data_IF_398119104037
#
_entry.id   IF_398119104037
#
_cell.length_a   1.000
_cell.length_b   1.000
_cell.length_c   1.000
_cell.angle_alpha   90.00
_cell.angle_beta   90.00
_cell.angle_gamma   90.00
#
_symmetry.space_group_name_H-M   'P 1'
#
loop_
_entity.id
_entity.type
_entity.pdbx_description
1 polymer ?
#
# COMPACT_ATOMS: atom_id res chain seq x y z
N UNK A 1 12.01 -21.49 10.93
CA UNK A 1 13.41 -21.29 11.09
C UNK A 1 13.81 -19.82 10.68
N UNK A 2 14.74 -19.49 10.89
CA UNK A 2 14.71 -17.69 11.07
C UNK A 2 16.30 -17.31 10.20
N UNK A 3 16.50 -16.15 9.94
CA UNK A 3 17.66 -16.03 9.28
C UNK A 3 18.95 -16.08 9.82
N UNK A 4 19.35 -16.42 10.86
CA UNK A 4 20.24 -17.07 11.58
C UNK A 4 20.27 -18.54 11.49
N UNK A 5 19.40 -18.96 11.54
CA UNK A 5 19.14 -20.40 11.05
C UNK A 5 20.02 -21.07 9.44
N UNK A 6 19.41 -20.11 8.46
CA UNK A 6 20.14 -20.21 7.40
C UNK A 6 21.24 -19.69 7.26
N UNK A 7 21.76 -18.64 7.77
CA UNK A 7 23.70 -18.14 7.84
C UNK A 7 24.38 -18.96 8.76
N UNK A 8 23.64 -19.63 9.60
CA UNK A 8 24.02 -21.12 9.89
C UNK A 8 24.49 -21.99 9.05
N UNK A 9 23.49 -22.54 8.44
CA UNK A 9 23.42 -23.59 7.66
C UNK A 9 24.14 -23.30 6.24
N UNK A 10 24.08 -22.28 5.88
CA UNK A 10 25.02 -21.66 4.62
C UNK A 10 26.76 -21.82 5.16
N UNK A 11 26.93 -21.35 6.45
CA UNK A 11 28.40 -20.66 7.03
C UNK A 11 28.73 -19.55 6.76
N UNK A 12 27.67 -18.88 6.88
CA UNK A 12 27.96 -17.63 6.31
C UNK A 12 27.12 -16.58 7.25
N UNK A 13 27.61 -15.00 7.24
CA UNK A 13 26.98 -14.29 8.00
C UNK A 13 25.49 -13.88 7.92
N UNK A 14 24.74 -13.22 8.76
CA UNK A 14 23.46 -12.90 8.45
C UNK A 14 23.10 -12.35 7.46
N UNK A 15 24.28 -10.86 7.69
CA UNK A 15 24.12 -9.77 6.85
C UNK A 15 24.20 -10.26 5.17
N UNK A 16 25.81 -11.56 5.11
CA UNK A 16 25.76 -11.71 4.10
C UNK A 16 24.08 -12.55 3.23
N UNK A 17 23.37 -13.63 3.96
CA UNK A 17 21.88 -14.06 3.48
C UNK A 17 20.93 -12.84 3.20
N UNK A 18 20.87 -11.34 4.20
CA UNK A 18 20.60 -10.71 3.57
C UNK A 18 20.76 -9.84 2.57
N UNK A 19 21.90 -10.16 1.74
CA UNK A 19 22.64 -9.18 0.69
C UNK A 19 22.30 -10.39 -0.20
N UNK A 20 21.94 -11.25 -0.19
CA UNK A 20 21.50 -12.37 -1.14
C UNK A 20 19.88 -12.27 -1.38
N UNK A 21 19.04 -11.96 -0.55
CA UNK A 21 17.79 -11.62 -0.58
C UNK A 21 17.43 -10.53 -0.85
N UNK A 22 17.89 -9.38 -0.96
CA UNK A 22 18.01 -8.43 -1.23
C UNK A 22 18.54 -8.03 -2.25
N UNK A 23 19.02 -9.31 -3.22
CA UNK A 23 19.69 -9.31 -4.91
C UNK A 23 21.17 -8.19 -4.67
N UNK A 24 21.67 -7.64 -3.70
CA UNK A 24 23.17 -7.09 -3.78
C UNK A 24 23.83 -7.91 -4.63
N UNK A 25 24.81 -7.40 -5.35
CA UNK A 25 25.86 -7.60 -6.41
C UNK A 25 26.93 -8.03 -5.75
N UNK A 26 27.44 -7.08 -4.69
CA UNK A 26 28.47 -7.47 -3.76
C UNK A 26 28.82 -8.75 -3.21
N UNK A 27 27.91 -10.12 -3.61
CA UNK A 27 27.89 -11.44 -3.35
C UNK A 27 27.98 -12.10 -4.21
N UNK A 28 29.08 -13.55 -3.83
CA UNK A 28 29.69 -14.41 -5.27
C UNK A 28 28.24 -14.84 -5.65
N UNK A 29 28.35 -15.61 -6.73
CA UNK A 29 27.07 -16.63 -7.15
C UNK A 29 27.49 -18.05 -6.79
N UNK A 30 28.22 -17.88 -6.12
CA UNK A 30 28.19 -19.50 -5.33
C UNK A 30 27.61 -19.22 -3.88
N UNK A 31 28.16 -18.57 -3.43
CA UNK A 31 27.33 -18.07 -2.16
C UNK A 31 25.65 -17.66 -2.55
N UNK A 32 25.33 -16.88 -3.48
CA UNK A 32 24.03 -17.10 -3.75
C UNK A 32 23.13 -18.16 -3.92
N UNK A 33 23.82 -19.07 -5.04
CA UNK A 33 23.18 -20.27 -5.10
C UNK A 33 22.92 -21.23 -3.83
N UNK A 34 23.93 -20.86 -2.97
CA UNK A 34 24.34 -22.23 -1.41
C UNK A 34 22.68 -21.14 -1.49
N UNK A 35 22.84 -20.06 -0.15
CA UNK A 35 22.04 -19.25 0.45
C UNK A 35 20.34 -19.87 -0.32
N UNK A 36 20.26 -19.46 -1.78
CA UNK A 36 18.96 -19.50 -2.27
C UNK A 36 18.49 -20.72 -1.85
N UNK A 37 19.18 -22.18 -2.48
CA UNK A 37 18.65 -23.50 -2.29
C UNK A 37 18.49 -23.78 -1.20
N UNK A 38 18.96 -23.45 0.86
CA UNK A 38 18.49 -23.69 1.70
C UNK A 38 17.56 -22.71 2.27
N UNK A 39 17.80 -21.68 1.88
CA UNK A 39 16.06 -21.14 1.53
C UNK A 39 14.82 -22.04 1.07
N UNK A 40 15.03 -22.39 -0.15
CA UNK A 40 13.93 -23.28 -0.52
C UNK A 40 13.62 -24.68 -0.28
N UNK A 41 14.69 -24.94 0.27
CA UNK A 41 14.66 -26.31 1.00
C UNK A 41 14.16 -26.21 2.52
N UNK A 42 14.30 -25.17 3.02
CA UNK A 42 13.77 -24.87 4.37
C UNK A 42 12.35 -24.07 4.22
N UNK A 43 11.67 -24.15 3.17
CA UNK A 43 10.47 -23.27 3.32
C UNK A 43 10.50 -21.69 4.30
N UNK A 44 11.70 -21.06 3.98
CA UNK A 44 11.90 -19.95 4.54
C UNK A 44 11.61 -19.13 4.22
N UNK A 45 10.44 -18.46 5.13
CA UNK A 45 9.62 -17.43 4.48
C UNK A 45 10.86 -16.49 5.25
N UNK A 46 11.04 -14.75 4.46
CA UNK A 46 11.59 -13.85 5.23
C UNK A 46 10.70 -12.75 5.62
N UNK A 47 10.82 -12.49 7.15
CA UNK A 47 10.22 -11.86 7.85
C UNK A 47 10.12 -10.21 7.14
N UNK A 48 9.34 -9.53 6.53
CA UNK A 48 9.25 -8.68 5.47
C UNK A 48 8.97 -7.08 7.53
N UNK A 49 8.56 -7.44 8.29
CA UNK A 49 8.39 -6.85 9.84
C UNK A 49 9.68 -6.63 9.96
N UNK A 50 10.59 -7.41 10.19
CA UNK A 50 12.26 -7.03 10.77
C UNK A 50 13.03 -6.27 9.74
N UNK A 51 12.84 -6.17 8.26
CA UNK A 51 13.72 -5.71 7.50
C UNK A 51 12.52 -4.13 7.57
N UNK A 52 11.51 -4.12 7.41
CA UNK A 52 10.71 -2.89 7.93
C UNK A 52 11.40 -1.89 9.15
N UNK A 53 11.39 -2.52 10.10
CA UNK A 53 12.20 -1.47 11.45
C UNK A 53 13.78 -0.99 11.09
N UNK A 54 14.21 -1.46 9.86
CA UNK A 54 15.78 -0.44 9.72
C UNK A 54 15.20 0.31 8.53
N UNK A 55 14.00 0.18 8.00
CA UNK A 55 13.80 1.12 6.57
C UNK A 55 13.07 2.39 7.11
N UNK A 56 13.08 3.77 6.71
CA UNK A 56 12.14 4.54 7.29
C UNK A 56 10.93 4.46 6.53
N UNK A 57 10.92 3.97 5.52
CA UNK A 57 9.52 3.86 4.73
C UNK A 57 9.07 2.10 4.32
N UNK A 58 7.97 2.04 4.46
CA UNK A 58 7.69 0.98 3.99
C UNK A 58 7.82 1.05 2.41
N UNK A 59 7.54 0.10 1.78
CA UNK A 59 7.29 -0.28 0.22
C UNK A 59 5.78 -0.60 0.09
N UNK A 60 5.15 0.48 1.21
CA UNK A 60 3.58 -0.22 1.16
C UNK A 60 2.78 0.94 0.49
N UNK A 61 1.86 1.11 -0.36
CA UNK A 61 -0.04 1.69 -0.21
C UNK A 61 -0.77 1.72 0.40
N UNK A 62 -1.30 2.68 0.90
CA UNK A 62 -2.33 2.29 1.80
C UNK A 62 -3.90 2.59 0.97
N UNK A 63 -4.88 1.37 0.66
CA UNK A 63 -6.22 1.42 0.39
C UNK A 63 -6.87 1.26 1.12
N UNK A 64 -7.47 2.77 1.93
CA UNK A 64 -9.19 2.89 2.46
C UNK A 64 -10.04 3.05 2.04
N UNK A 65 -11.10 1.78 2.07
CA UNK A 65 -12.44 1.29 1.40
C UNK A 65 -12.98 1.61 2.37
N UNK A 66 -14.78 2.91 1.65
CA UNK A 66 -15.54 3.24 2.40
C UNK A 66 -16.80 2.49 2.27
N UNK A 67 -17.32 1.29 2.79
CA UNK A 67 -18.64 0.83 2.03
C UNK A 67 -18.70 0.22 1.22
N UNK A 68 -17.92 -0.56 1.72
CA UNK A 68 -17.29 -2.25 0.94
C UNK A 68 -18.62 -3.36 0.10
N UNK A 69 -19.11 -3.00 0.72
CA UNK A 69 -20.56 -3.45 0.04
C UNK A 69 -21.04 -3.53 -1.21
N UNK A 70 -20.62 -2.59 -2.00
CA UNK A 70 -20.85 -1.92 -3.45
C UNK A 70 -19.87 -2.81 -4.36
N UNK A 71 -20.34 -3.57 -4.74
CA UNK A 71 -20.38 -4.63 -6.27
C UNK A 71 -19.14 -3.87 -7.13
N UNK A 72 -19.29 -2.56 -7.56
CA UNK A 72 -18.90 -1.44 -7.88
C UNK A 72 -17.37 -1.38 -7.88
N UNK A 73 -17.16 -1.86 -6.84
CA UNK A 73 -15.68 -1.69 -6.06
C UNK A 73 -15.14 -2.37 -6.36
N UNK A 74 -15.51 -3.57 -6.85
CA UNK A 74 -14.52 -5.26 -6.90
C UNK A 74 -13.65 -5.05 -8.01
N UNK A 75 -13.93 -4.22 -9.41
CA UNK A 75 -13.33 -4.19 -10.25
C UNK A 75 -12.06 -3.08 -9.92
N UNK A 76 -12.60 -1.95 -9.48
CA UNK A 76 -11.44 -0.82 -9.10
C UNK A 76 -10.67 -1.45 -8.22
N UNK A 77 -11.07 -2.12 -7.41
CA UNK A 77 -9.58 -2.98 -5.82
C UNK A 77 -8.89 -3.56 -7.10
N UNK A 78 -9.46 -4.65 -7.74
CA UNK A 78 -8.31 -5.11 -8.41
C UNK A 78 -7.65 -4.72 -9.32
N UNK A 79 -8.05 -3.69 -10.10
CA UNK A 79 -6.89 -3.02 -10.99
C UNK A 79 -6.00 -2.04 -10.25
N UNK A 80 -6.15 -1.39 -8.83
CA UNK A 80 -5.49 -0.71 -7.95
C UNK A 80 -4.32 -1.86 -7.73
N UNK A 81 -4.80 -3.10 -6.76
CA UNK A 81 -4.05 -4.04 -6.85
C UNK A 81 -3.29 -4.11 -7.70
N UNK A 82 -3.11 -4.72 -8.83
CA UNK A 82 -2.53 -5.00 -9.98
C UNK A 82 -1.52 -4.02 -10.30
N UNK A 83 -1.90 -2.48 -10.20
CA UNK A 83 -1.34 -1.54 -10.79
C UNK A 83 0.15 -1.56 -9.54
N UNK A 84 -0.45 -1.27 -8.37
CA UNK A 84 0.40 -1.16 -7.05
C UNK A 84 1.42 -2.27 -7.25
N UNK A 85 1.13 -3.12 -7.31
CA UNK A 85 1.93 -4.82 -7.08
C UNK A 85 3.26 -4.58 -8.53
N UNK A 86 2.26 -4.53 -9.69
CA UNK A 86 3.56 -4.34 -10.48
C UNK A 86 4.59 -3.24 -10.53
N UNK A 87 3.89 -2.30 -9.60
CA UNK A 87 4.69 -0.82 -9.30
C UNK A 87 5.84 -1.72 -8.18
N UNK A 88 5.86 -2.48 -7.76
CA UNK A 88 6.98 -3.04 -7.23
C UNK A 88 6.15 -2.81 -5.55
N UNK A 89 5.29 -1.98 -4.78
CA UNK A 89 4.76 -1.63 -4.00
C UNK A 89 3.72 -3.05 -3.73
N UNK A 90 3.41 -2.88 -1.81
CA UNK A 90 2.70 -3.88 -1.06
C UNK A 90 1.08 -3.05 -0.80
N UNK A 91 0.04 -3.30 -1.05
CA UNK A 91 -1.07 -3.03 -0.96
C UNK A 91 -1.44 -3.45 0.49
N UNK A 92 -1.90 -2.04 1.40
CA UNK A 92 -2.23 -2.27 2.79
C UNK A 92 -3.67 -1.87 2.18
N UNK A 93 -4.96 -2.96 2.42
CA UNK A 93 -6.68 -2.74 2.24
C UNK A 93 -6.52 -2.25 3.63
N UNK A 94 -7.99 -1.61 4.25
CA UNK A 94 -8.56 -1.29 5.52
C UNK A 94 -10.24 -0.84 5.14
N UNK A 95 -10.86 -1.48 5.46
CA UNK A 95 -12.08 -1.41 5.36
C UNK A 95 -12.89 -0.37 6.44
N UNK A 96 -13.53 0.34 6.30
CA UNK A 96 -14.51 1.33 7.16
C UNK A 96 -15.46 1.04 6.78
N UNK A 97 -16.60 1.16 8.22
CA UNK A 97 -17.83 1.18 7.57
C UNK A 97 -18.35 2.66 7.03
N UNK A 98 -19.43 2.79 6.42
CA UNK A 98 -20.24 4.24 6.20
C UNK A 98 -20.23 5.09 6.71
N UNK A 99 -20.33 5.23 8.06
CA UNK A 99 -20.18 6.27 9.13
C UNK A 99 -18.73 6.43 9.57
N UNK A 100 -17.85 5.22 9.27
CA UNK A 100 -16.69 6.14 9.79
C UNK A 100 -15.29 6.67 9.46
N UNK A 101 -14.67 6.95 9.66
CA UNK A 101 -14.16 8.66 9.73
C UNK A 101 -12.74 7.87 8.79
N UNK A 102 -12.73 7.96 7.79
CA UNK A 102 -11.80 7.58 6.89
C UNK A 102 -10.33 8.11 7.06
N UNK A 103 -10.16 9.26 7.40
CA UNK A 103 -8.77 10.11 7.53
C UNK A 103 -8.34 9.62 8.85
N UNK A 104 -8.92 10.06 10.13
CA UNK A 104 -8.63 9.23 11.24
C UNK A 104 -8.07 7.99 10.92
N UNK A 105 -8.63 6.95 10.22
CA UNK A 105 -8.19 5.78 10.20
C UNK A 105 -7.16 5.68 9.45
N UNK A 106 -6.75 5.95 7.96
CA UNK A 106 -5.60 6.25 7.46
C UNK A 106 -4.99 7.20 8.13
N UNK A 107 -4.65 7.95 8.82
CA UNK A 107 -3.55 8.49 9.47
C UNK A 107 -2.77 7.60 10.72
N UNK A 108 -4.23 6.84 11.71
CA UNK A 108 -3.54 5.53 12.21
C UNK A 108 -2.43 4.56 11.11
N UNK A 109 -3.20 4.03 9.99
CA UNK A 109 -2.27 3.22 9.53
C UNK A 109 -1.48 3.63 8.63
N UNK A 110 -1.50 4.92 8.41
CA UNK A 110 -0.08 6.00 7.61
C UNK A 110 1.03 5.26 8.50
N UNK A 111 1.30 6.07 10.15
CA UNK A 111 1.57 5.63 11.00
C UNK A 111 2.25 4.57 11.04
N UNK A 112 1.44 3.35 11.52
CA UNK A 112 1.76 1.81 11.86
C UNK A 112 1.97 1.24 10.81
N UNK A 113 1.80 1.26 9.44
CA UNK A 113 2.28 0.62 8.22
C UNK A 113 3.67 1.69 7.58
N UNK A 114 3.72 2.73 8.00
CA UNK A 114 4.54 3.32 7.26
C UNK A 114 4.44 3.91 5.66
N UNK A 115 3.04 3.92 5.44
CA UNK A 115 2.64 4.20 4.05
C UNK A 115 3.61 5.39 3.34
N UNK A 116 3.93 4.57 2.04
CA UNK A 116 4.41 5.98 1.15
C UNK A 116 3.05 6.86 0.49
N UNK A 117 1.92 6.17 0.43
CA UNK A 117 0.61 7.00 -0.05
C UNK A 117 -0.18 6.49 0.37
N UNK A 118 -1.75 7.02 0.23
CA UNK A 118 -2.87 6.46 0.58
C UNK A 118 -4.10 6.88 -0.58
N UNK A 119 -4.61 5.37 -1.06
CA UNK A 119 -5.89 5.73 -2.21
C UNK A 119 -6.84 5.88 -1.09
N UNK A 120 -8.19 6.52 -1.42
CA UNK A 120 -8.85 6.70 -0.55
C UNK A 120 -10.11 5.86 -1.88
N UNK A 121 -10.84 5.36 -1.54
CA UNK A 121 -12.10 4.52 -2.83
C UNK A 121 -13.67 4.80 -1.99
N UNK A 122 -14.13 5.54 -2.47
CA UNK A 122 -15.10 5.88 -1.49
C UNK A 122 -15.08 7.05 -0.58
N UNK A 123 -15.23 8.57 -0.46
CA UNK A 123 -15.29 8.96 0.77
C UNK A 123 -16.64 9.74 1.20
N UNK A 124 -16.54 11.33 1.78
CA UNK A 124 -16.98 12.36 1.94
C UNK A 124 -16.96 12.92 0.98
N UNK A 125 -17.96 14.18 0.47
CA UNK A 125 -17.23 14.67 -0.47
C UNK A 125 -17.53 16.68 0.11
N UNK A 126 -17.05 16.52 1.52
CA UNK A 126 -17.33 17.55 1.88
C UNK A 126 -15.37 18.01 3.09
N UNK A 127 -14.61 17.30 2.38
CA UNK A 127 -13.45 17.82 3.62
C UNK A 127 -13.24 19.20 3.05
N UNK A 128 -12.65 19.16 4.73
CA UNK A 128 -11.47 20.66 4.61
C UNK A 128 -10.06 20.23 4.75
N UNK A 129 -9.05 21.42 4.74
CA UNK A 129 -8.06 21.16 4.54
C UNK A 129 -7.63 20.79 5.90
N UNK A 130 -8.09 21.00 7.18
CA UNK A 130 -7.61 20.95 8.55
C UNK A 130 -8.25 19.39 8.73
N UNK A 131 -9.33 18.60 8.04
CA UNK A 131 -9.38 17.17 7.93
C UNK A 131 -8.06 16.28 7.37
N UNK A 132 -7.54 16.85 6.42
CA UNK A 132 -6.15 16.18 5.38
C UNK A 132 -5.24 16.42 6.13
N UNK A 133 -4.90 17.47 7.08
CA UNK A 133 -3.44 17.57 7.72
C UNK A 133 -3.06 16.54 8.72
N UNK A 134 -3.59 16.02 8.78
CA UNK A 134 -3.48 14.52 9.80
C UNK A 134 -2.91 13.57 9.01
N UNK A 135 -2.61 13.99 7.85
CA UNK A 135 -1.66 13.24 6.62
C UNK A 135 -0.63 13.71 5.95
N UNK A 136 0.28 12.92 6.25
CA UNK A 136 1.93 13.33 5.66
C UNK A 136 2.54 12.78 4.70
N UNK A 137 1.39 11.33 4.04
CA UNK A 137 1.92 11.09 2.92
C UNK A 137 0.74 11.42 1.83
N UNK A 138 1.16 11.67 0.29
CA UNK A 138 0.38 11.74 -0.50
C UNK A 138 -0.48 10.68 -0.87
N UNK A 139 -1.81 11.64 -1.19
CA UNK A 139 -3.31 10.78 -1.06
C UNK A 139 -3.79 11.35 -2.45
N UNK A 140 -4.59 10.18 -2.95
CA UNK A 140 -5.67 10.24 -3.93
C UNK A 140 -7.27 9.98 -3.57
N UNK A 141 -8.23 10.66 -4.24
CA UNK A 141 -10.17 10.11 -3.87
C UNK A 141 -9.86 9.62 -5.38
N UNK A 142 -10.41 8.53 -5.42
CA UNK A 142 -10.72 7.53 -5.99
C UNK A 142 -12.41 7.12 -6.01
N UNK A 143 -13.26 7.07 -7.32
CA UNK A 143 -14.50 7.21 -7.82
C UNK A 143 -15.35 8.39 -7.08
N UNK A 144 -14.71 9.33 -6.18
CA UNK A 144 -15.59 10.54 -5.83
C UNK A 144 -14.54 12.15 -5.67
N UNK A 145 -15.33 13.09 -5.24
CA UNK A 145 -14.67 14.28 -5.77
C UNK A 145 -15.21 15.26 -4.50
N UNK A 146 -14.15 16.02 -4.01
CA UNK A 146 -14.56 16.75 -2.64
C UNK A 146 -15.50 18.27 -3.45
N UNK A 147 -16.59 17.90 -4.32
CA UNK A 147 -17.54 18.64 -4.12
C UNK A 147 -18.15 19.59 -3.32
N UNK A 148 -18.23 19.30 -2.45
CA UNK A 148 -18.92 20.25 -1.27
C UNK A 148 -18.41 20.61 0.00
N UNK A 149 -16.28 20.68 -0.21
CA UNK A 149 -15.64 20.86 1.23
C UNK A 149 -15.08 22.09 0.56
N UNK A 150 -14.13 22.36 1.06
CA UNK A 150 -13.29 23.88 1.20
C UNK A 150 -12.31 23.45 0.68
N UNK A 151 -11.81 22.33 0.10
CA UNK A 151 -10.60 21.62 -0.59
C UNK A 151 -10.26 22.35 -1.91
N UNK A 152 -9.54 23.36 -2.34
CA UNK A 152 -9.58 23.42 -3.80
C UNK A 152 -9.38 22.74 -4.76
N UNK A 153 -9.76 23.54 -6.01
CA UNK A 153 -8.45 22.53 -7.22
C UNK A 153 -7.37 22.35 -7.27
N UNK A 154 -6.27 21.44 -6.77
CA UNK A 154 -5.15 21.74 -7.15
C UNK A 154 -4.31 21.54 -5.80
N UNK A 155 -4.96 21.15 -4.69
CA UNK A 155 -4.32 20.73 -3.35
C UNK A 155 -5.30 19.63 -3.08
N UNK A 156 -5.90 18.61 -3.65
CA UNK A 156 -6.10 17.12 -3.69
C UNK A 156 -5.67 16.65 -4.95
N UNK A 157 -5.47 15.23 -5.26
CA UNK A 157 -5.83 14.58 -6.54
C UNK A 157 -6.83 13.41 -6.50
N UNK A 158 -7.89 13.60 -7.72
CA UNK A 158 -8.98 12.59 -7.69
C UNK A 158 -9.39 11.71 -9.24
N UNK A 159 -9.94 10.58 -8.81
CA UNK A 159 -10.26 10.21 -10.33
C UNK A 159 -11.89 9.88 -9.77
N UNK A 160 -12.55 10.49 -10.49
CA UNK A 160 -13.84 10.20 -10.55
C UNK A 160 -14.45 10.04 -12.34
N UNK A 161 -15.71 10.11 -12.31
CA UNK A 161 -16.33 9.83 -13.33
C UNK A 161 -17.15 11.08 -13.35
N UNK A 162 -17.98 11.32 -14.79
CA UNK A 162 -18.52 12.55 -14.93
C UNK A 162 -20.02 11.90 -15.26
N UNK A 163 -20.35 11.79 -13.66
CA UNK A 163 -21.69 11.14 -12.68
C UNK A 163 -23.11 12.27 -13.61
N UNK A 164 -22.90 13.36 -13.70
CA UNK A 164 -23.79 14.47 -13.69
C UNK A 164 -24.35 14.01 -15.38
N UNK A 165 -23.11 14.35 -15.97
CA UNK A 165 -23.22 13.97 -17.61
C UNK A 165 -23.86 12.35 -18.09
N UNK A 166 -23.31 11.44 -16.71
CA UNK A 166 -23.88 10.13 -17.45
C UNK A 166 -25.35 9.96 -17.13
N UNK A 167 -25.87 10.64 -15.64
CA UNK A 167 -27.07 10.48 -15.79
C UNK A 167 -28.04 11.29 -16.19
N UNK A 168 -27.39 12.43 -16.91
CA UNK A 168 -28.39 13.32 -18.27
C UNK A 168 -28.30 12.36 -19.30
N UNK A 169 -27.56 11.76 -20.21
CA UNK A 169 -27.46 10.66 -21.21
C UNK A 169 -28.59 9.54 -21.10
N UNK A 170 -28.65 9.20 -19.32
CA UNK A 170 -29.40 7.93 -19.16
C UNK A 170 -30.30 8.41 -19.02
N UNK A 171 -31.07 9.75 -19.40
CA UNK A 171 -32.46 10.13 -19.41
C UNK A 171 -33.05 10.77 -20.58
N UNK A 172 -31.88 11.36 -21.63
CA UNK A 172 -32.14 11.73 -22.53
C UNK A 172 -32.51 10.48 -23.96
#
# INVERSE_FOLDING_TARGET
MTIKDIAKQCSVSVSTVSRVLNDRPDVSDEVRRKVRAAIKDSNYIPNNSARDLVRTKSESIGLVVRGVSNPFYTDIIQAIEKTVTDAGFSLVMQQIPSCGDEIQRAAVMEREKRLQGIIFLGGRLDYSPEDLAMLNVPYVCCSYSNQYGTLRIGEYSAVSIADEEAAQQAVD
#
